data_IF_571734911876
#
_entry.id   IF_571734911876
#
_cell.length_a   1.000
_cell.length_b   1.000
_cell.length_c   1.000
_cell.angle_alpha   90.00
_cell.angle_beta   90.00
_cell.angle_gamma   90.00
#
_symmetry.space_group_name_H-M   'P 1'
#
loop_
_entity.id
_entity.type
_entity.pdbx_description
1 polymer ?
#
# COMPACT_ATOMS: atom_id res chain seq x y z
N UNK A 1 -12.31 -19.95 14.61
CA UNK A 1 -13.58 -19.76 13.60
C UNK A 1 -13.29 -18.52 12.39
N UNK A 2 -14.39 -18.65 11.24
CA UNK A 2 -13.95 -17.47 10.28
C UNK A 2 -13.90 -16.32 11.10
N UNK A 3 -14.80 -16.12 12.42
CA UNK A 3 -14.80 -14.72 12.46
C UNK A 3 -13.21 -14.22 12.91
N UNK A 4 -12.69 -15.26 12.88
CA UNK A 4 -11.07 -14.68 13.85
C UNK A 4 -10.49 -14.46 12.47
N UNK A 5 -10.24 -15.43 11.43
CA UNK A 5 -9.95 -15.20 9.80
C UNK A 5 -10.25 -13.95 9.61
N UNK A 6 -11.93 -13.29 9.31
CA UNK A 6 -11.99 -11.79 9.05
C UNK A 6 -11.65 -11.24 9.59
N UNK A 7 -11.51 -10.88 11.08
CA UNK A 7 -10.00 -9.92 11.56
C UNK A 7 -9.02 -9.84 11.32
N UNK A 8 -8.14 -10.93 10.96
CA UNK A 8 -6.85 -10.52 10.83
C UNK A 8 -6.85 -10.32 9.27
N UNK A 9 -7.90 -10.87 8.35
CA UNK A 9 -7.47 -10.44 6.74
C UNK A 9 -8.49 -8.97 6.75
N UNK A 10 -9.22 -8.42 7.80
CA UNK A 10 -9.55 -6.98 7.57
C UNK A 10 -8.46 -5.96 8.35
N UNK A 11 -7.54 -6.91 9.53
CA UNK A 11 -6.23 -6.11 9.73
C UNK A 11 -5.35 -5.93 8.77
N UNK A 12 -4.86 -7.06 8.03
CA UNK A 12 -3.83 -7.03 7.10
C UNK A 12 -3.88 -6.21 5.92
N UNK A 13 -5.32 -5.92 5.44
CA UNK A 13 -6.02 -5.23 4.42
C UNK A 13 -5.63 -3.61 5.12
N UNK A 14 -6.14 -3.46 6.15
CA UNK A 14 -5.98 -2.26 6.77
C UNK A 14 -4.37 -2.00 6.85
N UNK A 15 -3.30 -2.44 7.01
CA UNK A 15 -2.32 -1.76 6.92
C UNK A 15 -1.76 -2.35 5.73
N UNK A 16 -2.17 -2.90 4.99
CA UNK A 16 -1.52 -2.82 3.40
C UNK A 16 -1.40 -1.47 3.18
N UNK A 17 -2.91 -0.95 2.96
CA UNK A 17 -3.83 0.19 2.51
C UNK A 17 -2.77 1.37 3.06
N UNK A 18 -2.84 1.94 4.30
CA UNK A 18 -2.03 2.31 4.92
C UNK A 18 -0.52 2.77 4.59
N UNK A 19 0.07 0.89 4.11
CA UNK A 19 1.33 1.06 3.87
C UNK A 19 1.51 2.06 2.45
N UNK A 20 0.82 1.55 1.36
CA UNK A 20 0.73 1.77 0.09
C UNK A 20 0.69 3.30 -0.36
N UNK A 21 -0.60 3.64 0.75
CA UNK A 21 -0.42 5.53 0.64
C UNK A 21 0.70 6.25 1.59
N UNK A 22 1.45 5.59 2.11
CA UNK A 22 2.57 6.27 2.78
C UNK A 22 3.69 6.53 2.17
N UNK A 23 4.25 5.30 1.09
CA UNK A 23 5.18 5.06 0.50
C UNK A 23 5.24 5.89 -0.67
N UNK A 24 3.56 5.69 -1.18
CA UNK A 24 3.67 6.89 -2.43
C UNK A 24 3.93 8.02 -2.31
N UNK A 25 3.41 8.43 -0.82
CA UNK A 25 3.37 9.93 -0.63
C UNK A 25 5.24 10.38 -0.42
N UNK A 26 5.73 9.60 0.64
CA UNK A 26 6.78 9.50 0.53
C UNK A 26 8.02 9.46 -0.60
N UNK A 27 7.60 8.69 -1.66
CA UNK A 27 8.42 8.46 -2.53
C UNK A 27 8.16 10.09 -3.31
N UNK A 28 7.39 10.56 -3.57
CA UNK A 28 6.87 11.21 -4.44
C UNK A 28 7.25 13.16 -3.77
N UNK A 29 7.58 13.12 -2.47
CA UNK A 29 8.14 13.96 -1.76
C UNK A 29 9.18 13.86 -2.11
N UNK A 30 10.24 13.11 -2.34
CA UNK A 30 11.84 12.77 -2.96
C UNK A 30 11.70 13.11 -4.17
N UNK A 31 10.95 12.26 -4.98
CA UNK A 31 11.08 12.81 -6.21
C UNK A 31 10.82 14.19 -7.41
N UNK A 32 11.62 15.22 -7.49
CA UNK A 32 11.68 15.52 -8.72
C UNK A 32 10.59 15.58 -9.98
N UNK A 33 10.13 16.69 -9.93
CA UNK A 33 8.43 16.67 -10.85
C UNK A 33 9.04 16.26 -12.06
N UNK A 34 10.29 16.32 -12.29
CA UNK A 34 10.87 15.58 -14.49
C UNK A 34 10.77 13.97 -13.74
N UNK A 35 10.73 13.62 -13.08
CA UNK A 35 10.90 11.97 -12.85
C UNK A 35 9.79 11.40 -12.27
N UNK A 36 8.41 12.24 -12.24
CA UNK A 36 7.03 11.41 -11.70
C UNK A 36 6.57 9.95 -12.17
N UNK A 37 7.01 10.08 -13.43
CA UNK A 37 6.89 8.57 -14.25
C UNK A 37 7.70 7.85 -13.21
N UNK A 38 8.61 7.93 -12.82
CA UNK A 38 8.87 6.47 -11.86
C UNK A 38 8.16 6.09 -10.82
N UNK A 39 6.82 6.69 -10.60
CA UNK A 39 5.63 5.92 -9.52
C UNK A 39 5.42 4.87 -10.48
N UNK A 40 5.18 4.63 -11.80
CA UNK A 40 4.92 3.70 -12.26
C UNK A 40 5.54 2.72 -12.33
N UNK A 41 6.81 2.65 -11.82
CA UNK A 41 7.88 1.51 -11.72
C UNK A 41 7.70 0.91 -10.37
N UNK A 42 7.16 1.71 -9.47
CA UNK A 42 6.96 1.25 -8.17
C UNK A 42 5.28 0.47 -8.52
N UNK A 43 4.54 0.62 -9.32
CA UNK A 43 3.04 -0.41 -9.33
C UNK A 43 3.76 -1.51 -10.53
N UNK A 44 5.08 -2.03 -10.92
CA UNK A 44 5.43 -3.27 -11.24
C UNK A 44 5.95 -4.07 -10.17
N UNK A 45 5.75 -3.18 -8.81
CA UNK A 45 6.44 -4.34 -7.70
C UNK A 45 5.20 -4.92 -7.50
N UNK A 46 3.86 -4.46 -7.32
CA UNK A 46 2.44 -5.46 -7.10
C UNK A 46 2.40 -6.41 -8.13
N UNK A 47 3.08 -6.39 -9.15
CA UNK A 47 3.26 -7.60 -10.44
C UNK A 47 4.19 -8.94 -9.79
N UNK A 48 5.29 -8.24 -8.98
CA UNK A 48 5.74 -9.49 -7.91
C UNK A 48 5.92 -9.78 -7.12
N UNK A 49 4.15 -9.41 -6.40
CA UNK A 49 4.04 -9.71 -5.05
C UNK A 49 3.02 -10.29 -5.68
N UNK A 50 2.12 -10.09 -6.76
CA UNK A 50 1.62 -11.59 -7.32
C UNK A 50 1.88 -12.53 -7.56
N UNK A 51 2.88 -12.71 -8.59
CA UNK A 51 3.53 -13.28 -9.31
C UNK A 51 4.04 -14.40 -7.77
N UNK A 52 5.27 -13.80 -6.97
CA UNK A 52 5.51 -14.64 -5.67
C UNK A 52 4.36 -15.20 -4.91
N UNK A 53 3.27 -14.57 -4.39
CA UNK A 53 2.49 -15.44 -3.67
C UNK A 53 1.30 -16.66 -4.71
N UNK A 54 1.38 -16.58 -6.00
CA UNK A 54 0.89 -17.14 -6.79
C UNK A 54 1.83 -18.76 -6.62
N UNK A 55 3.08 -18.31 -7.12
CA UNK A 55 4.20 -19.53 -6.64
C UNK A 55 4.07 -20.64 -5.45
N UNK A 56 4.40 -19.45 -4.60
CA UNK A 56 4.03 -19.90 -3.00
C UNK A 56 2.48 -20.44 -2.99
N UNK A 57 1.31 -20.31 -3.53
CA UNK A 57 0.11 -21.22 -3.29
C UNK A 57 0.23 -22.04 -4.46
N UNK A 58 0.79 -22.38 -5.59
CA UNK A 58 1.23 -23.29 -6.13
C UNK A 58 2.25 -24.79 -5.57
N UNK A 59 2.91 -24.29 -4.74
CA UNK A 59 3.80 -25.08 -4.05
C UNK A 59 3.34 -26.06 -3.26
N UNK A 60 2.13 -24.77 -2.04
CA UNK A 60 1.55 -25.67 -1.12
C UNK A 60 0.33 -26.14 -1.65
N UNK A 61 -0.41 -25.52 -1.98
CA UNK A 61 -1.71 -26.44 -1.44
C UNK A 61 -1.96 -26.90 -2.67
N UNK A 62 -1.68 -27.42 -3.60
CA UNK A 62 -1.78 -29.42 -4.26
C UNK A 62 -1.42 -30.20 -3.16
N UNK A 63 -0.30 -30.09 -2.45
CA UNK A 63 0.86 -30.95 -2.01
C UNK A 63 0.29 -30.86 -0.42
N UNK A 64 -0.48 -30.20 0.56
CA UNK A 64 -0.96 -30.01 1.65
C UNK A 64 -2.33 -29.72 1.77
N UNK A 65 -3.42 -29.98 1.16
CA UNK A 65 -4.71 -29.33 0.72
C UNK A 65 -5.29 -30.87 0.66
N UNK A 66 -6.55 -30.55 1.17
CA UNK A 66 -7.48 -32.43 0.85
C UNK A 66 -7.81 -32.54 -0.40
N UNK A 67 -8.12 -33.56 -1.12
CA UNK A 67 -8.43 -33.91 -2.47
C UNK A 67 -10.05 -33.79 -2.07
N UNK A 68 -10.87 -34.20 -1.25
CA UNK A 68 -12.39 -34.04 -1.25
C UNK A 68 -12.35 -33.86 0.08
N UNK A 69 -13.95 -33.19 0.36
CA UNK A 69 -14.47 -32.76 1.96
C UNK A 69 -14.89 -32.97 2.60
N UNK A 70 -14.88 -34.71 2.10
CA UNK A 70 -15.42 -35.93 3.04
C UNK A 70 -14.53 -36.29 4.38
N UNK A 71 -13.13 -35.97 4.26
CA UNK A 71 -12.77 -36.28 4.86
C UNK A 71 -11.12 -35.43 4.83
N UNK A 72 -11.32 -34.40 5.45
CA UNK A 72 -10.52 -32.86 5.70
C UNK A 72 -10.34 -32.48 6.92
N UNK A 73 -9.34 -33.14 7.58
CA UNK A 73 -8.78 -32.55 9.21
C UNK A 73 -8.01 -31.76 9.10
N UNK A 74 -8.24 -31.04 10.10
CA UNK A 74 -7.39 -29.87 9.94
C UNK A 74 -5.31 -30.02 10.09
N UNK A 75 -5.24 -31.71 10.28
CA UNK A 75 -3.84 -31.91 10.00
C UNK A 75 -2.83 -31.96 9.22
N UNK A 76 -4.19 -32.38 7.79
CA UNK A 76 -3.61 -32.49 6.22
C UNK A 76 -4.15 -31.47 5.67
N UNK A 77 -4.85 -30.43 5.79
CA UNK A 77 -5.73 -29.62 5.31
C UNK A 77 -5.23 -27.73 6.00
N UNK A 78 -3.67 -27.93 5.77
CA UNK A 78 -2.75 -26.95 5.89
C UNK A 78 -1.63 -26.12 4.81
N UNK A 79 -1.61 -26.08 3.72
CA UNK A 79 -1.40 -25.71 2.51
C UNK A 79 -1.85 -24.01 2.87
N UNK A 80 -2.91 -23.55 3.16
CA UNK A 80 -3.25 -21.75 3.21
C UNK A 80 -2.45 -21.84 4.51
N UNK A 81 -2.23 -22.40 5.20
CA UNK A 81 -1.89 -21.88 6.43
C UNK A 81 -0.50 -21.23 6.25
N UNK A 82 0.25 -22.22 5.62
CA UNK A 82 1.63 -22.25 4.77
C UNK A 82 2.04 -21.28 4.07
N UNK A 83 1.04 -20.98 3.25
CA UNK A 83 1.25 -19.78 2.21
C UNK A 83 0.76 -18.36 2.89
N UNK A 84 0.08 -18.59 3.85
CA UNK A 84 0.18 -17.39 4.86
C UNK A 84 1.33 -17.05 5.56
N UNK A 85 1.95 -17.54 6.17
CA UNK A 85 3.19 -17.67 6.99
C UNK A 85 4.63 -17.41 6.43
N UNK A 86 4.44 -18.23 5.13
CA UNK A 86 5.44 -18.13 4.25
C UNK A 86 5.58 -16.42 3.80
N UNK A 87 4.67 -15.84 3.27
CA UNK A 87 4.03 -14.40 2.63
C UNK A 87 4.42 -13.37 4.16
N UNK A 88 4.41 -14.33 5.06
CA UNK A 88 4.18 -12.87 6.34
C UNK A 88 5.78 -12.85 6.86
N UNK A 89 6.37 -14.07 6.68
CA UNK A 89 7.73 -14.16 7.18
C UNK A 89 8.32 -13.25 6.17
N UNK A 90 8.03 -13.33 4.65
CA UNK A 90 9.07 -12.38 3.43
C UNK A 90 8.63 -10.76 3.88
N UNK A 91 7.30 -10.28 4.25
CA UNK A 91 6.83 -9.13 4.80
C UNK A 91 7.77 -8.34 5.72
N UNK A 92 7.69 -9.45 7.12
CA UNK A 92 8.52 -9.22 8.29
C UNK A 92 9.88 -9.40 8.40
N UNK A 93 10.29 -9.82 7.30
CA UNK A 93 11.77 -9.80 6.79
C UNK A 93 12.03 -8.41 6.09
N UNK A 94 11.04 -8.34 5.24
CA UNK A 94 11.38 -6.61 4.57
C UNK A 94 11.22 -5.55 5.50
N UNK A 95 10.16 -5.80 6.40
CA UNK A 95 9.83 -4.89 7.49
C UNK A 95 11.08 -4.90 8.30
N UNK A 96 12.15 -6.01 9.20
CA UNK A 96 12.89 -5.59 9.69
C UNK A 96 13.93 -4.58 9.13
N UNK A 97 14.36 -5.35 7.63
CA UNK A 97 15.33 -4.73 7.03
C UNK A 97 15.43 -2.88 7.12
N UNK A 98 14.02 -2.79 6.51
CA UNK A 98 13.52 -1.39 6.75
C UNK A 98 13.85 -0.94 7.68
N UNK A 99 13.43 -1.50 8.87
CA UNK A 99 13.85 -0.69 10.41
C UNK A 99 15.48 -0.78 10.40
N UNK A 100 16.24 -1.32 10.68
CA UNK A 100 17.48 -1.85 10.95
C UNK A 100 18.77 -1.06 10.25
N UNK A 101 18.25 -1.72 8.51
CA UNK A 101 19.07 -1.20 7.67
C UNK A 101 19.25 0.20 6.80
N UNK A 102 17.43 0.46 6.72
CA UNK A 102 17.27 1.59 5.85
C UNK A 102 17.43 2.80 6.86
N UNK A 103 18.21 3.56 6.98
CA UNK A 103 17.62 5.08 8.13
C UNK A 103 17.18 5.50 6.90
N UNK A 104 15.48 5.81 6.19
CA UNK A 104 15.37 7.18 5.89
C UNK A 104 15.75 7.91 6.55
N UNK A 105 15.65 9.70 6.44
CA UNK A 105 15.19 10.85 6.86
C UNK A 105 14.19 11.07 6.70
N UNK A 106 13.47 12.13 7.82
CA UNK A 106 11.73 12.32 7.52
C UNK A 106 11.58 13.13 6.60
N UNK A 107 10.46 13.29 5.76
CA UNK A 107 10.71 13.82 4.83
C UNK A 107 10.50 15.19 4.48
N UNK A 108 10.92 16.39 3.51
CA UNK A 108 10.72 17.39 3.70
C UNK A 108 9.58 18.38 3.87
N UNK A 109 8.66 17.79 2.99
CA UNK A 109 7.05 18.74 3.17
C UNK A 109 6.86 17.99 4.45
N UNK A 110 6.84 16.91 5.15
CA UNK A 110 6.39 16.69 6.56
C UNK A 110 6.97 18.02 7.72
N UNK A 111 8.52 17.47 7.57
CA UNK A 111 8.90 18.32 8.35
C UNK A 111 8.99 20.10 8.56
N UNK A 112 8.56 20.64 7.18
CA UNK A 112 7.74 21.88 7.38
C UNK A 112 6.61 22.00 7.59
N UNK A 113 5.69 21.40 7.20
CA UNK A 113 3.91 21.26 8.05
C UNK A 113 3.85 21.38 9.42
N UNK A 114 4.96 20.92 10.07
CA UNK A 114 5.42 20.75 11.34
C UNK A 114 5.96 21.85 11.90
N UNK A 115 6.60 22.42 11.07
CA UNK A 115 7.42 23.96 11.75
C UNK A 115 8.57 23.87 11.85
N UNK A 116 9.31 22.48 11.46
CA UNK A 116 10.60 21.85 11.34
C UNK A 116 11.47 22.40 10.07
N UNK A 117 11.48 23.76 10.40
CA UNK A 117 11.89 24.26 8.67
C UNK A 117 13.62 24.07 8.53
N UNK A 118 14.21 24.34 9.75
CA UNK A 118 15.55 24.01 10.09
C UNK A 118 16.37 22.54 9.80
N UNK A 119 15.67 22.17 9.95
CA UNK A 119 15.38 20.53 9.58
C UNK A 119 15.43 19.97 8.40
N UNK A 120 14.17 20.47 7.55
CA UNK A 120 14.19 20.39 6.19
C UNK A 120 14.82 20.76 5.29
N UNK A 121 15.72 21.99 5.78
CA UNK A 121 16.30 22.61 4.76
C UNK A 121 17.79 21.67 5.11
N UNK A 122 18.44 21.37 6.54
CA UNK A 122 19.72 20.51 6.51
C UNK A 122 19.22 19.13 5.80
N UNK A 123 18.41 18.17 5.64
CA UNK A 123 18.01 17.49 5.19
C UNK A 123 18.20 17.61 3.46
N UNK A 124 17.80 18.42 3.16
CA UNK A 124 17.72 18.75 1.56
C UNK A 124 18.74 19.32 1.18
N UNK A 125 20.26 19.67 1.80
CA UNK A 125 21.73 20.44 2.12
C UNK A 125 22.24 18.41 1.50
N UNK A 126 21.88 18.25 2.61
CA UNK A 126 22.74 16.79 3.26
C UNK A 126 22.18 16.17 1.95
N UNK A 127 21.13 16.04 1.21
CA UNK A 127 20.85 14.68 0.42
C UNK A 127 21.32 15.25 -0.80
N UNK A 128 21.40 16.82 -1.36
CA UNK A 128 22.19 17.30 -2.32
C UNK A 128 23.80 17.08 -2.29
N UNK A 129 24.78 17.32 -1.31
CA UNK A 129 25.68 17.18 -1.08
C UNK A 129 26.04 15.54 -1.15
N UNK A 130 25.28 14.73 -0.79
CA UNK A 130 25.79 13.15 -1.05
C UNK A 130 25.55 12.92 -2.59
N UNK A 131 24.31 13.20 -3.23
CA UNK A 131 24.37 13.51 -4.95
C UNK A 131 24.54 14.06 -5.95
N UNK A 132 25.85 14.74 -5.03
CA UNK A 132 26.59 16.22 -5.83
C UNK A 132 25.82 17.06 -6.39
N UNK A 133 24.53 17.18 -6.21
CA UNK A 133 23.40 18.48 -6.61
C UNK A 133 23.81 20.29 -5.93
N UNK A 134 23.30 21.06 -6.71
CA UNK A 134 23.35 22.09 -6.19
C UNK A 134 22.08 22.34 -5.26
N UNK A 135 22.06 22.64 -3.87
CA UNK A 135 20.51 23.39 -3.42
C UNK A 135 20.89 24.52 -3.00
N UNK A 136 19.42 25.35 -3.65
CA UNK A 136 19.79 27.10 -3.94
C UNK A 136 18.65 27.65 -2.34
N UNK A 137 18.32 26.45 -1.91
CA UNK A 137 17.40 26.65 -0.45
C UNK A 137 18.04 26.63 0.60
N UNK A 138 17.83 28.24 1.35
CA UNK A 138 18.24 28.90 2.94
C UNK A 138 17.56 28.73 3.98
N UNK A 139 17.52 28.91 4.70
CA UNK A 139 16.70 28.80 6.35
C UNK A 139 15.90 29.87 5.90
N UNK A 140 16.70 31.17 5.96
CA UNK A 140 16.14 32.22 5.59
C UNK A 140 14.89 32.62 4.37
N UNK A 141 14.72 31.65 3.87
CA UNK A 141 14.47 31.76 2.82
C UNK A 141 12.86 31.03 2.95
N UNK A 142 12.84 29.66 3.12
CA UNK A 142 12.19 29.53 3.85
C UNK A 142 11.11 30.28 5.07
N UNK A 143 11.59 30.78 5.95
CA UNK A 143 11.50 31.75 7.18
C UNK A 143 10.50 32.88 6.71
N UNK A 144 11.34 33.39 5.80
CA UNK A 144 10.55 34.15 4.69
C UNK A 144 9.40 34.25 4.09
N UNK A 145 9.37 32.83 3.89
CA UNK A 145 7.40 32.02 3.38
C UNK A 145 6.52 32.64 5.06
N UNK A 146 6.65 32.91 5.67
CA UNK A 146 5.95 33.03 7.25
C UNK A 146 5.88 31.84 8.03
N UNK A 147 5.42 31.97 9.31
CA UNK A 147 5.05 30.89 10.11
C UNK A 147 3.52 30.21 9.39
N UNK A 148 3.69 29.05 9.73
CA UNK A 148 2.64 28.03 9.47
C UNK A 148 1.61 28.06 10.35
N UNK A 149 0.45 28.52 10.10
CA UNK A 149 -0.47 28.56 11.20
C UNK A 149 -1.56 26.92 11.29
N UNK A 150 -1.21 26.31 10.65
CA UNK A 150 -1.92 24.90 10.77
C UNK A 150 -1.61 24.19 12.22
N UNK A 151 -3.03 24.29 12.88
CA UNK A 151 -2.59 23.48 13.93
C UNK A 151 -2.39 21.85 13.69
N UNK A 152 -1.21 21.49 13.90
CA UNK A 152 -0.77 19.78 13.47
C UNK A 152 -1.51 19.43 14.24
N UNK A 153 -1.87 18.15 14.39
CA UNK A 153 -2.45 17.17 15.12
C UNK A 153 -1.88 16.08 16.00
N UNK A 154 -1.65 16.63 16.89
CA UNK A 154 -0.34 15.60 18.21
C UNK A 154 -0.96 15.30 19.41
N UNK A 155 -1.10 13.55 19.35
CA UNK A 155 -1.73 13.22 20.47
C UNK A 155 -1.10 13.51 21.81
N UNK A 156 0.51 14.04 21.42
CA UNK A 156 0.96 14.53 22.84
C UNK A 156 0.22 15.83 23.47
N UNK A 157 0.31 16.91 22.53
CA UNK A 157 -0.49 18.33 22.83
C UNK A 157 -2.30 18.19 23.30
N UNK A 158 -2.66 17.32 22.02
CA UNK A 158 -3.83 17.25 22.01
C UNK A 158 -5.19 16.32 22.53
N UNK A 159 -4.37 15.16 23.08
CA UNK A 159 -5.28 14.18 23.34
C UNK A 159 -5.67 13.54 22.84
N UNK A 160 -6.66 12.44 22.85
CA UNK A 160 -7.18 11.68 21.91
C UNK A 160 -8.92 12.49 21.86
N UNK A 161 -8.96 13.10 21.19
CA UNK A 161 -9.90 14.45 20.91
C UNK A 161 -10.27 14.02 19.15
N UNK A 162 -11.61 13.14 19.35
CA UNK A 162 -12.26 13.00 17.67
C UNK A 162 -12.71 13.87 17.07
N UNK A 163 -13.02 15.22 18.20
CA UNK A 163 -13.74 16.21 17.45
C UNK A 163 -12.74 17.13 16.78
N UNK A 164 -11.44 17.70 17.19
CA UNK A 164 -10.44 18.17 16.89
C UNK A 164 -10.05 17.48 15.48
N UNK A 165 -9.76 16.11 15.56
CA UNK A 165 -9.39 15.20 14.32
C UNK A 165 -10.37 15.44 13.21
N UNK A 166 -11.91 15.39 13.78
CA UNK A 166 -13.23 15.48 12.47
C UNK A 166 -12.86 17.05 11.99
N UNK A 167 -12.41 17.73 12.91
CA UNK A 167 -12.43 19.16 12.08
C UNK A 167 -11.17 19.48 11.41
N UNK A 168 -10.07 18.74 11.63
CA UNK A 168 -8.97 18.66 10.58
C UNK A 168 -8.80 17.96 9.51
N UNK A 169 -9.61 16.88 9.25
CA UNK A 169 -9.81 15.99 8.38
C UNK A 169 -11.02 16.87 7.47
N UNK A 170 -12.02 17.69 7.99
CA UNK A 170 -12.67 18.12 7.43
C UNK A 170 -12.02 19.74 6.99
N UNK A 171 -11.13 19.99 7.28
CA UNK A 171 -10.48 21.60 6.99
C UNK A 171 -9.67 21.20 5.72
N UNK A 172 -8.96 19.50 5.57
CA UNK A 172 -8.05 19.56 4.49
C UNK A 172 -8.98 18.37 3.23
N UNK A 173 -10.38 18.27 3.46
CA UNK A 173 -11.15 17.59 2.59
C UNK A 173 -11.53 19.19 1.63
N UNK A 174 -12.22 20.12 2.53
CA UNK A 174 -12.23 22.00 1.60
C UNK A 174 -11.13 22.06 1.03
N UNK A 175 -9.85 22.28 1.32
CA UNK A 175 -9.01 22.46 1.01
C UNK A 175 -8.75 21.32 -0.69
N UNK A 176 -8.92 20.45 -0.70
CA UNK A 176 -8.98 19.22 -2.28
C UNK A 176 -10.43 19.83 -3.03
N UNK A 177 -11.44 20.41 -2.51
CA UNK A 177 -12.53 20.63 -3.19
C UNK A 177 -12.30 22.43 -3.53
N UNK A 178 -11.06 22.76 -3.22
CA UNK A 178 -11.34 24.64 -3.41
C UNK A 178 -11.63 25.14 -4.37
N UNK A 179 -10.64 24.24 -5.45
CA UNK A 179 -11.05 24.70 -7.06
C UNK A 179 -12.11 23.52 -7.64
N UNK A 180 -12.51 24.19 -8.42
CA UNK A 180 -13.73 23.16 -9.31
C UNK A 180 -12.81 22.11 -10.12
N UNK A 181 -11.72 22.67 -10.61
CA UNK A 181 -10.65 21.67 -11.57
C UNK A 181 -10.20 20.59 -10.61
N UNK A 182 -9.77 20.82 -9.24
CA UNK A 182 -9.19 20.05 -8.58
C UNK A 182 -10.05 18.92 -8.13
N UNK A 183 -11.31 19.52 -7.34
CA UNK A 183 -12.06 19.11 -7.15
C UNK A 183 -12.89 17.96 -8.15
N UNK A 184 -12.97 18.40 -9.41
CA UNK A 184 -13.57 17.46 -10.44
C UNK A 184 -12.61 16.44 -10.57
N UNK A 185 -11.26 16.46 -10.89
CA UNK A 185 -10.18 15.92 -10.74
C UNK A 185 -10.07 14.67 -9.59
N UNK A 186 -10.13 15.40 -8.25
CA UNK A 186 -10.36 14.42 -7.44
C UNK A 186 -11.62 13.51 -7.05
N UNK A 187 -12.72 13.90 -7.32
CA UNK A 187 -13.89 13.07 -7.52
C UNK A 187 -13.79 11.47 -8.68
N UNK A 188 -13.70 12.31 -9.72
CA UNK A 188 -13.02 11.49 -11.11
C UNK A 188 -12.04 10.18 -10.55
N UNK A 189 -10.88 11.04 -9.91
CA UNK A 189 -9.80 9.73 -9.40
C UNK A 189 -10.86 8.80 -8.00
N UNK A 190 -11.11 9.29 -7.42
CA UNK A 190 -11.86 8.45 -6.74
C UNK A 190 -12.97 7.43 -6.63
N UNK A 191 -14.08 7.78 -7.92
CA UNK A 191 -14.69 7.21 -8.84
C UNK A 191 -14.17 5.95 -9.26
N UNK A 192 -12.74 6.21 -10.30
CA UNK A 192 -12.48 5.57 -10.67
C UNK A 192 -11.87 4.50 -9.66
N UNK A 193 -10.98 4.63 -9.27
CA UNK A 193 -10.34 3.28 -7.95
C UNK A 193 -11.62 2.79 -7.38
N UNK A 194 -13.13 3.53 -7.00
CA UNK A 194 -14.16 2.63 -6.97
C UNK A 194 -14.39 1.27 -7.83
N UNK A 195 -14.49 2.43 -8.98
CA UNK A 195 -14.97 1.33 -10.08
C UNK A 195 -13.99 0.38 -10.11
N UNK A 196 -12.33 0.21 -10.18
CA UNK A 196 -11.19 -0.38 -10.18
C UNK A 196 -11.74 -1.68 -9.03
N UNK A 197 -11.98 -1.25 -7.76
CA UNK A 197 -12.33 -1.93 -6.68
C UNK A 197 -13.14 -2.80 -7.23
N UNK A 198 -14.75 -2.46 -7.63
CA UNK A 198 -15.92 -3.34 -7.74
C UNK A 198 -15.78 -4.31 -8.75
N UNK A 199 -15.14 -3.83 -10.16
CA UNK A 199 -15.03 -4.46 -10.85
C UNK A 199 -13.93 -5.63 -10.96
N UNK A 200 -12.66 -5.14 -10.70
CA UNK A 200 -11.82 -6.26 -10.19
C UNK A 200 -12.03 -7.55 -9.15
N UNK A 201 -12.94 -7.24 -8.16
CA UNK A 201 -13.40 -8.08 -6.99
C UNK A 201 -14.62 -9.22 -7.55
N UNK A 202 -15.33 -8.32 -8.62
CA UNK A 202 -16.27 -8.67 -9.64
C UNK A 202 -15.68 -10.02 -10.49
N UNK A 203 -14.75 -9.89 -11.34
CA UNK A 203 -13.95 -10.52 -12.09
C UNK A 203 -13.30 -11.46 -11.40
N UNK A 204 -12.32 -11.97 -10.58
CA UNK A 204 -11.49 -12.22 -10.05
C UNK A 204 -12.68 -13.55 -9.06
N UNK A 205 -13.62 -13.37 -8.40
CA UNK A 205 -14.63 -13.93 -7.78
C UNK A 205 -15.19 -14.67 -8.37
N UNK A 206 -15.95 -14.16 -9.24
CA UNK A 206 -16.92 -14.74 -9.89
C UNK A 206 -16.67 -15.40 -11.91
N UNK A 207 -15.18 -14.82 -12.03
CA UNK A 207 -14.52 -15.67 -13.29
C UNK A 207 -14.88 -16.84 -13.06
N UNK A 208 -14.72 -17.94 -12.32
CA UNK A 208 -14.93 -19.44 -12.24
C UNK A 208 -16.01 -20.11 -12.39
N UNK A 209 -17.10 -18.81 -11.64
CA UNK A 209 -18.54 -19.81 -11.57
C UNK A 209 -18.80 -19.44 -13.40
N UNK A 210 -18.61 -17.95 -14.07
CA UNK A 210 -19.24 -18.06 -15.35
C UNK A 210 -18.21 -18.73 -16.33
N UNK A 211 -17.28 -19.51 -16.12
CA UNK A 211 -16.67 -20.18 -16.99
C UNK A 211 -17.46 -21.69 -16.77
N UNK A 212 -17.25 -22.05 -15.44
CA UNK A 212 -18.35 -23.26 -15.13
C UNK A 212 -19.24 -23.61 -15.69
N UNK A 213 -20.37 -22.43 -15.70
CA UNK A 213 -21.97 -22.37 -16.52
C UNK A 213 -22.00 -22.32 -18.06
N UNK A 214 -20.79 -22.00 -18.23
CA UNK A 214 -20.53 -21.97 -19.75
C UNK A 214 -19.82 -23.28 -20.33
N UNK A 215 -20.16 -24.03 -19.58
CA UNK A 215 -19.17 -25.47 -20.05
C UNK A 215 -17.28 -25.74 -19.98
N UNK A 216 -17.26 -24.91 -19.51
CA UNK A 216 -15.63 -24.35 -19.30
C UNK A 216 -15.00 -25.40 -18.28
N UNK A 217 -14.04 -25.88 -18.62
CA UNK A 217 -13.36 -26.74 -17.63
C UNK A 217 -12.37 -25.67 -16.37
N UNK A 218 -12.92 -25.76 -15.35
CA UNK A 218 -11.92 -24.50 -14.57
C UNK A 218 -11.19 -25.11 -14.14
N UNK A 219 -10.58 -26.84 -14.52
CA UNK A 219 -9.31 -27.11 -13.86
C UNK A 219 -9.61 -28.45 -12.92
N UNK A 220 -9.77 -29.33 -13.45
CA UNK A 220 -9.90 -30.59 -12.90
C UNK A 220 -9.36 -31.03 -11.68
N UNK A 221 -7.97 -30.06 -11.26
CA UNK A 221 -6.61 -30.42 -9.90
C UNK A 221 -6.80 -29.25 -9.46
N UNK A 222 -6.55 -29.57 -8.35
CA UNK A 222 -5.57 -27.70 -7.76
C UNK A 222 -4.29 -27.48 -7.90
N UNK A 223 -3.63 -28.55 -8.53
CA UNK A 223 -2.45 -27.99 -8.96
C UNK A 223 -2.29 -27.29 -10.12
N UNK A 224 -3.83 -27.77 -11.26
CA UNK A 224 -3.89 -27.22 -12.65
C UNK A 224 -3.87 -25.32 -12.63
N UNK A 225 -5.08 -25.50 -11.36
CA UNK A 225 -5.35 -23.93 -11.20
C UNK A 225 -4.62 -23.44 -10.79
N UNK A 226 -3.97 -23.77 -9.59
CA UNK A 226 -2.75 -22.99 -9.11
C UNK A 226 -1.48 -22.15 -10.17
N UNK A 227 -1.16 -23.57 -10.89
CA UNK A 227 -0.02 -23.75 -11.92
C UNK A 227 -0.22 -22.53 -12.77
N UNK A 228 -2.06 -22.77 -13.38
CA UNK A 228 -2.14 -21.79 -14.19
C UNK A 228 -2.13 -20.31 -14.09
N UNK A 229 -2.84 -20.31 -12.54
CA UNK A 229 -2.78 -18.89 -12.00
C UNK A 229 -1.33 -17.88 -11.87
N UNK A 230 -0.31 -18.94 -11.65
CA UNK A 230 0.96 -18.52 -11.68
C UNK A 230 1.61 -17.96 -13.01
N UNK A 231 1.20 -18.70 -13.81
CA UNK A 231 1.50 -18.46 -15.55
C UNK A 231 0.66 -17.05 -15.66
N UNK A 232 -0.14 -17.38 -15.31
CA UNK A 232 -1.41 -15.84 -16.08
C UNK A 232 -0.92 -14.80 -15.08
N UNK A 233 -0.37 -14.48 -13.73
CA UNK A 233 0.21 -13.39 -13.05
C UNK A 233 1.79 -13.27 -13.10
N UNK A 234 2.27 -14.18 -13.95
CA UNK A 234 3.81 -13.82 -14.32
C UNK A 234 4.36 -12.46 -14.65
N UNK A 235 5.01 -11.66 -14.28
CA UNK A 235 5.46 -10.64 -14.44
C UNK A 235 7.24 -10.63 -14.61
#
# INVERSE_FOLDING_TARGET
SMSTYCIFVALANFSAGGNLAMDVAVFLEYLPFKYQYLNTVMAAWWGVGQTTTNLLAWAFLPNFSCSSADYCPSSINRGWRYTWYVNSAIVLASGLLRLFWFKLDETPKFLVSVGRDAEAVDNLQRLAKKYNRKCSLTLEQLEACGPITSEFYSVENDGFNYKKILNIVRHHCKILYQDKINGWSTSLILISWLFIGISYSIFYNFLYIYIAQHGGDTGTSTYIVYRNSSVANFV
#
